data_IF_754542927309
#
_entry.id   IF_754542927309
#
_cell.length_a   1.000
_cell.length_b   1.000
_cell.length_c   1.000
_cell.angle_alpha   90.00
_cell.angle_beta   90.00
_cell.angle_gamma   90.00
#
_symmetry.space_group_name_H-M   'P 1'
#
loop_
_entity.id
_entity.type
_entity.pdbx_description
1 polymer ?
#
# COMPACT_ATOMS: atom_id res chain seq x y z
N UNK A 1 -71.96 -14.89 -44.88
CA UNK A 1 -72.31 -13.77 -44.63
C UNK A 1 -72.49 -13.04 -43.10
N UNK A 2 -71.74 -12.07 -42.85
CA UNK A 2 -70.63 -11.15 -42.84
C UNK A 2 -69.62 -11.55 -42.28
N UNK A 3 -68.24 -11.51 -42.31
CA UNK A 3 -66.93 -10.24 -42.78
C UNK A 3 -67.32 -9.24 -41.14
N UNK A 4 -65.87 -8.74 -40.65
CA UNK A 4 -64.91 -8.69 -40.90
C UNK A 4 -64.42 -8.14 -39.40
N UNK A 5 -62.95 -8.40 -39.07
CA UNK A 5 -62.09 -8.34 -38.60
C UNK A 5 -61.49 -6.10 -37.87
N UNK A 6 -61.37 -6.18 -37.27
CA UNK A 6 -59.75 -5.32 -36.47
C UNK A 6 -59.48 -4.84 -35.43
N UNK A 7 -58.57 -5.34 -34.68
CA UNK A 7 -57.81 -4.58 -34.06
C UNK A 7 -58.17 -3.24 -33.35
N UNK A 8 -57.85 -2.71 -32.15
CA UNK A 8 -56.58 -1.49 -31.26
C UNK A 8 -56.46 -1.46 -30.15
N UNK A 9 -55.49 -2.13 -29.01
CA UNK A 9 -55.27 -1.20 -28.11
C UNK A 9 -55.30 0.11 -27.47
N UNK A 10 -56.03 0.25 -26.08
CA UNK A 10 -55.00 1.53 -25.49
C UNK A 10 -55.33 1.07 -24.04
N UNK A 11 -54.44 1.60 -23.00
CA UNK A 11 -53.93 1.11 -21.55
C UNK A 11 -54.78 2.23 -20.80
N UNK A 12 -54.98 2.05 -20.25
CA UNK A 12 -55.33 2.51 -18.21
C UNK A 12 -55.39 1.74 -17.74
N UNK A 13 -53.91 1.24 -16.66
CA UNK A 13 -53.98 0.77 -15.25
C UNK A 13 -53.26 2.28 -14.67
N UNK A 14 -54.21 2.67 -13.62
CA UNK A 14 -53.62 3.35 -12.38
C UNK A 14 -52.02 3.22 -11.91
N UNK A 15 -52.21 4.64 -11.59
CA UNK A 15 -51.09 4.58 -10.20
C UNK A 15 -51.54 4.13 -9.12
N UNK A 16 -50.41 3.15 -8.63
CA UNK A 16 -50.50 3.12 -7.01
C UNK A 16 -48.68 3.14 -6.31
N UNK A 17 -48.54 4.22 -6.11
CA UNK A 17 -47.27 4.34 -5.02
C UNK A 17 -47.25 3.89 -3.75
N UNK A 18 -46.33 2.83 -3.80
CA UNK A 18 -46.29 1.97 -2.28
C UNK A 18 -45.00 2.23 -2.11
N UNK A 19 -44.92 2.58 -0.86
CA UNK A 19 -43.51 1.89 -0.49
C UNK A 19 -42.39 2.07 -0.47
N UNK A 20 -41.14 2.92 -0.35
CA UNK A 20 -39.84 2.68 -0.09
C UNK A 20 -39.52 2.31 1.54
N UNK A 21 -38.85 1.79 1.62
CA UNK A 21 -37.35 1.75 2.38
C UNK A 21 -36.17 0.36 1.96
N UNK A 22 -35.27 1.26 0.85
CA UNK A 22 -34.32 0.42 0.68
C UNK A 22 -33.29 0.54 1.76
N UNK A 23 -33.42 -0.56 2.74
CA UNK A 23 -31.91 -0.72 3.17
C UNK A 23 -30.68 -0.56 2.46
N UNK A 24 -29.79 1.07 2.33
CA UNK A 24 -28.50 0.66 2.07
C UNK A 24 -27.97 0.24 3.27
N UNK A 25 -27.90 -0.97 2.83
CA UNK A 25 -26.99 -1.64 3.66
C UNK A 25 -25.12 -1.11 3.74
N UNK A 26 -25.40 -0.30 4.59
CA UNK A 26 -23.68 0.51 5.38
C UNK A 26 -22.43 -0.61 5.16
N UNK A 27 -22.20 -0.75 3.80
CA UNK A 27 -21.05 -1.53 3.68
C UNK A 27 -20.33 -1.00 4.52
N UNK A 28 -19.46 -1.66 5.65
CA UNK A 28 -18.37 -1.10 6.41
C UNK A 28 -17.72 -0.55 5.37
N UNK A 29 -16.51 0.34 5.22
CA UNK A 29 -15.97 1.10 5.25
C UNK A 29 -14.45 0.43 4.46
N UNK A 30 -14.75 -0.32 3.03
CA UNK A 30 -13.41 -1.05 2.55
C UNK A 30 -12.92 0.01 2.39
N UNK A 31 -11.17 -0.52 3.85
CA UNK A 31 -10.24 0.43 3.46
C UNK A 31 -10.01 0.32 1.93
N UNK A 32 -8.99 1.30 1.17
CA UNK A 32 -8.51 0.97 0.30
C UNK A 32 -7.29 -0.31 0.16
N UNK A 33 -7.42 -0.77 -0.77
CA UNK A 33 -6.84 -2.44 -0.59
C UNK A 33 -5.61 -2.12 0.13
N UNK A 34 -5.79 -2.74 1.18
CA UNK A 34 -3.90 -3.18 1.45
C UNK A 34 -3.36 -4.51 0.45
N UNK A 35 -2.67 -3.62 -0.19
CA UNK A 35 -1.69 -3.96 -1.46
C UNK A 35 -0.03 -3.69 -1.24
N UNK A 36 0.70 -4.71 -0.89
CA UNK A 36 2.34 -4.63 -0.36
C UNK A 36 2.09 -3.94 0.84
N UNK A 37 1.96 -4.66 2.02
CA UNK A 37 1.55 -4.58 3.31
C UNK A 37 2.61 -3.35 3.69
N UNK A 38 2.28 -2.28 4.59
CA UNK A 38 2.42 -1.28 5.58
C UNK A 38 4.08 -0.68 5.16
N UNK A 39 4.37 -0.47 3.72
CA UNK A 39 5.95 -0.57 3.32
C UNK A 39 5.74 0.50 2.44
N UNK A 40 5.63 1.54 3.21
CA UNK A 40 5.60 3.17 2.35
C UNK A 40 7.03 3.49 1.47
N UNK A 41 6.95 3.42 -0.02
CA UNK A 41 8.10 3.34 -0.52
C UNK A 41 9.47 4.66 -0.36
N UNK A 42 10.46 4.25 -0.66
CA UNK A 42 11.54 5.29 0.07
C UNK A 42 11.05 6.58 -0.38
N UNK A 43 10.71 7.00 -1.52
CA UNK A 43 11.02 8.69 -1.84
C UNK A 43 9.32 9.19 -1.07
N UNK A 44 8.45 8.22 -0.45
CA UNK A 44 7.60 8.76 0.53
C UNK A 44 7.79 8.91 1.62
N UNK A 45 8.33 7.75 2.17
CA UNK A 45 9.30 8.03 3.42
C UNK A 45 10.12 9.28 3.87
N UNK A 46 10.68 9.65 2.53
CA UNK A 46 11.68 10.48 2.52
C UNK A 46 10.92 11.72 2.21
N UNK A 47 10.22 12.49 1.33
CA UNK A 47 9.54 13.52 0.85
C UNK A 47 8.01 13.52 1.18
N UNK A 48 7.21 12.11 1.47
CA UNK A 48 5.62 12.12 1.66
C UNK A 48 5.04 12.41 3.05
N UNK A 49 3.93 13.48 2.78
CA UNK A 49 3.14 13.85 3.50
C UNK A 49 3.18 13.21 5.09
N UNK A 50 2.96 13.96 6.30
CA UNK A 50 2.59 13.65 7.46
C UNK A 50 2.20 15.41 8.03
N UNK A 51 0.73 15.27 7.45
CA UNK A 51 0.07 16.34 7.76
C UNK A 51 -1.00 16.25 7.44
N UNK A 52 -2.28 17.23 8.35
CA UNK A 52 -3.82 16.92 7.58
C UNK A 52 -3.71 17.39 6.02
N UNK A 53 -4.37 16.38 5.56
CA UNK A 53 -4.54 15.85 3.69
C UNK A 53 -3.62 16.18 2.91
N UNK A 54 -2.33 15.54 3.56
CA UNK A 54 -1.15 15.50 2.73
C UNK A 54 -0.31 16.91 2.65
N UNK A 55 -0.50 17.98 2.88
CA UNK A 55 -0.31 19.27 2.47
C UNK A 55 0.88 19.65 3.82
N UNK A 56 1.82 19.04 4.47
CA UNK A 56 2.55 19.69 5.01
C UNK A 56 3.13 20.45 4.81
N UNK A 57 2.92 21.29 4.13
CA UNK A 57 3.85 22.76 3.41
C UNK A 57 2.75 23.86 4.25
N UNK A 58 1.56 23.50 4.75
CA UNK A 58 0.39 24.08 5.07
C UNK A 58 0.26 24.17 6.77
N UNK A 59 0.93 23.32 7.40
CA UNK A 59 0.81 23.06 9.00
C UNK A 59 2.22 23.95 9.32
N UNK A 60 1.18 24.78 10.25
CA UNK A 60 1.67 26.31 10.98
C UNK A 60 3.03 25.98 11.71
N UNK A 61 3.57 25.06 11.98
CA UNK A 61 4.54 25.06 12.87
C UNK A 61 5.70 24.12 11.87
N UNK A 62 5.29 24.32 10.46
CA UNK A 62 6.17 23.89 9.52
C UNK A 62 6.43 25.37 9.05
N UNK A 63 5.37 25.87 8.27
CA UNK A 63 5.85 27.13 7.83
C UNK A 63 6.53 28.34 9.35
N UNK A 64 6.26 28.26 10.31
CA UNK A 64 7.27 28.94 11.28
C UNK A 64 8.60 28.71 11.09
N UNK A 65 8.38 26.90 11.33
CA UNK A 65 10.33 26.90 11.40
C UNK A 65 10.96 26.90 10.22
N UNK A 66 10.53 26.77 9.23
CA UNK A 66 11.13 26.79 7.83
C UNK A 66 11.22 27.88 6.88
N UNK A 67 10.45 29.23 7.91
CA UNK A 67 9.89 30.36 7.27
C UNK A 67 9.86 30.38 5.84
N UNK A 68 8.92 29.55 5.51
CA UNK A 68 8.33 29.44 3.86
C UNK A 68 7.66 30.68 3.87
N UNK A 69 7.78 31.15 2.68
CA UNK A 69 6.85 32.45 1.99
C UNK A 69 5.69 32.02 1.75
N UNK A 70 4.69 33.03 1.46
CA UNK A 70 3.32 32.32 0.32
C UNK A 70 3.69 32.16 -1.27
N UNK A 71 4.66 32.59 -1.71
CA UNK A 71 5.05 32.21 -3.09
C UNK A 71 5.23 30.42 -3.03
N UNK A 72 6.13 30.44 -2.07
CA UNK A 72 6.54 28.63 -2.28
C UNK A 72 5.23 28.11 -1.81
N UNK A 73 4.22 28.64 -0.94
CA UNK A 73 3.13 27.64 -1.12
C UNK A 73 2.27 27.41 -1.52
N UNK A 74 2.40 28.75 -2.45
CA UNK A 74 1.08 29.04 -3.46
C UNK A 74 1.70 27.65 -4.86
N UNK A 75 3.29 27.47 -5.02
CA UNK A 75 4.05 27.02 -5.88
C UNK A 75 3.49 25.34 -4.96
N UNK A 76 3.76 25.54 -4.21
CA UNK A 76 3.32 23.95 -3.81
C UNK A 76 1.51 23.35 -3.79
N UNK A 77 0.71 24.53 -3.60
CA UNK A 77 -0.22 24.25 -3.88
C UNK A 77 -0.69 24.06 -5.39
N UNK A 78 0.10 24.42 -6.45
CA UNK A 78 -0.26 24.51 -7.58
C UNK A 78 0.22 23.43 -8.09
N UNK A 79 1.74 22.51 -7.76
CA UNK A 79 1.98 21.41 -8.14
C UNK A 79 1.14 20.39 -7.51
N UNK A 80 0.31 20.23 -6.54
CA UNK A 80 -0.84 19.43 -5.83
C UNK A 80 -1.67 19.26 -6.62
N UNK A 81 -2.48 20.48 -7.00
CA UNK A 81 -3.34 20.73 -8.21
C UNK A 81 -3.14 19.61 -9.40
N UNK A 82 -2.18 20.20 -10.20
CA UNK A 82 -1.69 19.84 -11.38
C UNK A 82 -1.24 18.18 -11.31
N UNK A 83 -0.94 17.67 -9.77
CA UNK A 83 -0.92 15.98 -9.92
C UNK A 83 -1.80 15.45 -9.71
N UNK A 84 -3.01 15.88 -9.26
CA UNK A 84 -4.09 15.32 -8.34
C UNK A 84 -4.57 14.09 -9.11
N UNK A 85 -5.09 14.68 -10.20
CA UNK A 85 -6.16 13.53 -11.05
C UNK A 85 -5.49 12.46 -11.68
N UNK A 86 -3.80 12.90 -12.14
CA UNK A 86 -3.15 11.66 -12.91
C UNK A 86 -2.53 10.92 -11.63
N UNK A 87 -2.77 11.11 -10.34
CA UNK A 87 -2.23 10.39 -8.99
C UNK A 87 -3.09 9.40 -8.41
N UNK A 88 -4.72 10.18 -8.99
CA UNK A 88 -5.97 9.14 -8.84
C UNK A 88 -5.89 8.48 -9.87
N UNK A 89 -5.55 8.40 -11.27
CA UNK A 89 -6.05 7.61 -12.17
C UNK A 89 -4.86 6.56 -12.43
N UNK A 90 -3.87 6.57 -11.65
CA UNK A 90 -2.76 5.99 -11.96
C UNK A 90 -2.36 4.91 -10.86
N UNK A 91 -3.86 5.25 -9.59
CA UNK A 91 -4.24 4.69 -8.36
C UNK A 91 -5.08 3.46 -8.70
N UNK A 92 -6.27 4.27 -9.50
CA UNK A 92 -7.42 3.07 -10.03
C UNK A 92 -7.07 2.32 -11.08
N UNK A 93 -5.99 3.05 -11.25
CA UNK A 93 -4.89 1.68 -12.86
C UNK A 93 -4.13 0.59 -11.84
N UNK A 94 -3.48 0.47 -10.89
CA UNK A 94 -3.02 -0.40 -9.84
C UNK A 94 -4.49 -1.31 -9.28
N UNK A 95 -5.66 -0.52 -8.83
CA UNK A 95 -6.41 -1.06 -8.21
C UNK A 95 -7.75 -2.05 -9.12
N UNK A 96 -7.30 -1.70 -10.69
CA UNK A 96 -8.29 -2.41 -11.55
C UNK A 96 -7.34 -3.87 -11.95
N UNK A 97 -5.96 -3.33 -11.86
CA UNK A 97 -5.31 -4.53 -12.53
C UNK A 97 -4.76 -5.37 -11.41
N UNK A 98 -5.42 -4.91 -9.77
CA UNK A 98 -5.05 -5.97 -9.15
C UNK A 98 -6.52 -6.72 -9.01
N UNK A 99 -7.31 -5.75 -9.07
CA UNK A 99 -9.32 -6.69 -9.01
C UNK A 99 -9.08 -7.62 -10.25
N UNK A 100 -8.74 -7.26 -11.37
CA UNK A 100 -8.36 -8.67 -12.86
C UNK A 100 -7.43 -9.92 -12.45
N UNK A 101 -6.95 -9.75 -11.33
CA UNK A 101 -5.97 -11.41 -10.65
C UNK A 101 -6.72 -12.19 -9.57
N UNK A 102 -7.83 -11.53 -9.29
CA UNK A 102 -8.83 -12.21 -8.23
C UNK A 102 -9.88 -13.02 -8.89
N UNK A 103 -10.16 -12.99 -9.93
CA UNK A 103 -11.08 -14.28 -11.35
C UNK A 103 -10.29 -15.48 -11.58
N UNK A 104 -8.66 -14.81 -12.29
CA UNK A 104 -7.90 -15.95 -12.39
C UNK A 104 -7.39 -16.58 -11.45
N UNK A 105 -7.25 -16.34 -10.27
CA UNK A 105 -6.88 -17.00 -9.10
C UNK A 105 -7.99 -18.01 -9.04
N UNK A 106 -9.28 -17.49 -8.84
CA UNK A 106 -10.69 -18.28 -8.51
C UNK A 106 -11.23 -19.36 -9.56
N UNK A 107 -10.77 -19.50 -10.53
CA UNK A 107 -10.88 -20.54 -11.59
C UNK A 107 -11.03 -21.32 -11.14
N UNK A 108 -11.78 -22.81 -12.13
CA UNK A 108 -11.60 -24.00 -11.46
C UNK A 108 -10.24 -24.47 -12.01
N UNK A 109 -10.01 -24.43 -13.12
CA UNK A 109 -8.66 -24.68 -13.60
C UNK A 109 -7.78 -23.29 -13.49
N UNK A 110 -6.79 -22.76 -13.06
CA UNK A 110 -6.45 -21.60 -12.66
C UNK A 110 -4.99 -21.92 -14.08
N UNK A 111 -4.74 -20.89 -15.06
CA UNK A 111 -4.23 -20.27 -16.03
C UNK A 111 -3.03 -19.82 -15.39
N UNK A 112 -1.50 -20.44 -15.30
CA UNK A 112 -0.20 -20.28 -14.37
C UNK A 112 0.10 -19.09 -15.65
N UNK A 113 -0.01 -19.11 -16.69
CA UNK A 113 0.45 -18.44 -17.78
C UNK A 113 -0.27 -16.98 -17.72
N UNK A 114 -1.41 -17.02 -17.58
CA UNK A 114 -2.60 -16.12 -17.60
C UNK A 114 -2.61 -14.84 -16.48
N UNK A 115 -2.41 -15.78 -14.47
CA UNK A 115 -1.60 -15.49 -13.61
C UNK A 115 -0.43 -14.73 -13.91
N UNK A 116 0.37 -15.28 -14.31
CA UNK A 116 1.71 -14.69 -14.17
C UNK A 116 2.01 -13.28 -15.31
N UNK A 117 1.34 -13.60 -16.22
CA UNK A 117 1.02 -12.03 -16.94
C UNK A 117 -0.04 -10.63 -16.23
N UNK A 118 -1.15 -11.34 -15.10
CA UNK A 118 -1.68 -10.19 -14.77
C UNK A 118 -0.92 -9.51 -13.56
N UNK A 119 0.08 -10.76 -12.90
CA UNK A 119 0.77 -9.91 -11.74
C UNK A 119 1.91 -9.06 -12.56
N UNK A 120 2.38 -9.12 -14.01
CA UNK A 120 3.32 -8.41 -14.34
C UNK A 120 2.36 -7.12 -14.78
N UNK A 121 1.05 -6.73 -15.21
CA UNK A 121 0.57 -5.57 -15.21
C UNK A 121 0.36 -5.33 -14.05
N UNK A 122 -0.23 -5.31 -12.99
CA UNK A 122 -0.14 -5.04 -11.60
C UNK A 122 1.57 -4.35 -11.37
N UNK A 123 2.71 -5.24 -11.48
CA UNK A 123 4.10 -4.79 -11.24
C UNK A 123 4.43 -3.19 -11.66
N UNK A 124 3.89 -3.54 -13.44
CA UNK A 124 3.82 -2.27 -14.30
C UNK A 124 3.12 -1.14 -13.66
N UNK A 125 1.81 -1.39 -13.29
CA UNK A 125 1.07 -0.30 -12.88
C UNK A 125 1.56 0.04 -11.76
N UNK A 126 2.22 -0.08 -10.68
CA UNK A 126 2.23 0.00 -9.33
C UNK A 126 3.60 0.92 -9.37
N UNK A 127 4.68 0.12 -10.34
CA UNK A 127 5.93 1.48 -10.95
C UNK A 127 5.73 2.49 -11.32
N UNK A 128 4.31 2.55 -12.35
CA UNK A 128 4.25 4.03 -12.75
C UNK A 128 3.08 4.94 -11.94
N UNK A 129 2.88 4.49 -10.57
CA UNK A 129 2.28 5.05 -9.55
C UNK A 129 2.86 5.49 -9.09
N UNK A 130 4.19 4.72 -8.89
CA UNK A 130 5.49 5.52 -7.54
C UNK A 130 6.10 5.91 -8.52
N UNK A 131 6.52 6.02 -10.04
CA UNK A 131 6.87 7.08 -10.72
C UNK A 131 6.60 8.53 -10.60
N UNK A 132 5.26 8.42 -10.60
CA UNK A 132 4.34 9.60 -10.81
C UNK A 132 4.03 10.33 -9.31
N UNK A 133 4.17 9.80 -8.30
CA UNK A 133 4.55 9.67 -6.82
C UNK A 133 5.96 10.57 -6.81
N UNK A 134 7.14 9.93 -7.14
CA UNK A 134 8.61 10.24 -7.16
C UNK A 134 8.74 11.64 -8.15
N UNK A 135 8.17 12.11 -9.13
CA UNK A 135 8.22 13.12 -9.94
C UNK A 135 7.16 14.74 -8.74
N UNK A 136 5.93 14.17 -8.57
CA UNK A 136 5.73 15.02 -7.53
C UNK A 136 6.20 15.25 -6.47
N UNK A 137 7.07 14.53 -5.69
CA UNK A 137 7.23 14.79 -4.77
C UNK A 137 8.81 15.69 -4.49
N UNK A 138 9.40 15.40 -5.72
CA UNK A 138 10.73 16.02 -6.14
C UNK A 138 10.82 16.92 -6.38
N UNK A 139 9.04 17.18 -6.98
CA UNK A 139 8.51 18.95 -7.66
C UNK A 139 8.62 19.67 -6.50
N UNK A 140 7.91 19.77 -5.27
CA UNK A 140 7.42 19.25 -4.06
C UNK A 140 9.02 20.18 -3.29
N UNK A 141 10.14 19.25 -3.18
CA UNK A 141 11.09 19.56 -2.56
C UNK A 141 12.10 20.33 -3.80
N UNK A 142 11.93 20.62 -4.85
CA UNK A 142 12.40 21.75 -5.38
C UNK A 142 12.03 22.94 -5.11
N UNK A 143 10.95 23.10 -4.57
CA UNK A 143 10.35 24.36 -3.80
C UNK A 143 11.37 24.82 -2.68
N UNK A 144 12.52 23.90 -1.68
CA UNK A 144 13.05 24.17 -0.73
C UNK A 144 14.30 24.51 -1.11
N UNK A 145 15.04 25.65 -0.09
CA UNK A 145 16.60 25.84 -0.50
C UNK A 145 17.07 24.56 0.32
N UNK A 146 18.16 24.55 0.24
CA UNK A 146 18.96 23.16 0.83
C UNK A 146 18.86 23.18 2.73
N UNK A 147 18.75 24.65 2.88
CA UNK A 147 18.63 24.61 4.65
C UNK A 147 17.47 24.37 4.88
N UNK A 148 16.23 24.89 3.99
CA UNK A 148 14.76 24.14 4.97
C UNK A 148 15.07 22.81 4.20
N UNK A 149 15.55 22.30 3.38
CA UNK A 149 15.14 20.98 3.30
C UNK A 149 16.14 20.48 4.56
N UNK A 150 16.95 20.38 4.84
CA UNK A 150 17.77 20.12 6.16
C UNK A 150 16.71 19.96 7.87
N UNK A 151 16.31 21.25 7.64
CA UNK A 151 15.67 21.76 8.45
C UNK A 151 14.11 20.63 8.58
N UNK A 152 13.84 20.64 7.39
CA UNK A 152 12.39 19.40 7.28
C UNK A 152 12.87 18.60 7.51
N UNK A 153 13.20 17.74 7.31
CA UNK A 153 14.51 16.33 7.73
C UNK A 153 14.40 16.03 9.08
N UNK A 154 15.00 17.38 9.39
CA UNK A 154 15.26 17.53 11.44
C UNK A 154 13.78 17.46 11.96
N UNK A 155 12.84 17.94 11.85
CA UNK A 155 11.62 17.79 11.79
C UNK A 155 11.10 16.45 11.43
N UNK A 156 10.92 15.74 11.02
CA UNK A 156 10.52 14.62 10.37
C UNK A 156 11.24 13.52 10.82
N UNK A 157 12.51 13.41 11.79
CA UNK A 157 12.91 12.56 12.18
C UNK A 157 12.65 12.68 13.64
N UNK A 158 12.29 14.27 14.79
CA UNK A 158 11.78 14.00 15.69
C UNK A 158 10.57 13.75 15.74
N UNK A 159 9.62 13.58 14.41
CA UNK A 159 8.39 13.32 14.72
C UNK A 159 8.22 11.52 14.95
N UNK A 160 9.05 10.94 14.03
CA UNK A 160 9.40 9.68 13.82
C UNK A 160 10.07 9.00 15.18
N UNK A 161 10.50 9.91 16.13
CA UNK A 161 11.52 9.42 17.86
C UNK A 161 10.10 9.87 18.52
N UNK A 162 8.70 10.40 18.51
CA UNK A 162 8.09 10.34 19.48
C UNK A 162 7.60 9.00 20.09
N UNK A 163 7.15 8.84 21.58
CA UNK A 163 7.00 7.52 22.10
C UNK A 163 6.19 6.75 20.51
N UNK A 164 6.66 5.66 20.30
CA UNK A 164 5.64 4.65 19.63
C UNK A 164 5.30 3.95 20.35
N UNK A 165 3.98 3.70 19.62
CA UNK A 165 2.96 2.69 20.46
C UNK A 165 3.28 2.00 21.69
N UNK A 166 3.07 2.75 22.95
CA UNK A 166 3.62 1.97 24.26
C UNK A 166 2.19 1.13 24.11
N UNK A 167 2.63 -0.30 23.80
CA UNK A 167 1.09 -1.12 23.80
C UNK A 167 1.82 -2.60 22.53
N UNK A 168 3.09 -2.94 22.62
CA UNK A 168 3.34 -4.23 22.47
C UNK A 168 4.79 -4.98 23.03
N UNK A 169 5.15 -4.67 24.11
CA UNK A 169 5.83 -5.13 25.15
C UNK A 169 4.99 -5.53 26.50
N UNK A 170 3.90 -6.28 26.25
CA UNK A 170 2.84 -6.91 27.19
C UNK A 170 2.70 -8.03 26.73
N UNK A 171 3.35 -9.41 26.03
CA UNK A 171 2.71 -10.87 25.83
C UNK A 171 4.00 -11.29 26.17
N UNK A 172 4.79 -10.96 27.05
CA UNK A 172 5.74 -12.19 28.38
C UNK A 172 6.63 -11.41 29.15
N UNK A 173 5.33 -11.99 30.03
CA UNK A 173 5.53 -11.45 31.58
C UNK A 173 4.24 -11.87 32.36
N UNK A 174 4.09 -13.60 32.74
CA UNK A 174 3.28 -13.90 33.29
C UNK A 174 2.82 -13.30 34.57
N UNK A 175 1.92 -13.15 35.13
CA UNK A 175 1.34 -12.86 36.05
C UNK A 175 1.65 -14.39 37.42
N UNK A 176 1.57 -13.73 38.40
CA UNK A 176 1.82 -14.88 39.41
C UNK A 176 0.06 -15.39 39.85
N UNK A 177 0.16 -17.10 39.03
CA UNK A 177 -1.36 -17.66 39.33
C UNK A 177 -1.09 -17.88 40.41
N UNK A 178 -2.21 -18.21 40.67
CA UNK A 178 -2.06 -18.97 42.10
C UNK A 178 -2.59 -20.42 42.55
N UNK A 179 -1.43 -21.32 42.72
CA UNK A 179 -1.62 -22.90 43.43
C UNK A 179 -1.35 -24.05 42.31
N UNK A 180 -0.69 -24.68 43.50
CA UNK A 180 0.15 -26.00 42.71
C UNK A 180 1.43 -26.63 43.26
N UNK A 181 1.62 -27.49 44.20
CA UNK A 181 2.73 -27.97 44.42
C UNK A 181 3.13 -29.25 43.16
N UNK A 182 4.19 -29.62 42.55
CA UNK A 182 4.36 -29.95 41.91
C UNK A 182 5.58 -30.60 41.18
N UNK A 183 6.48 -31.52 42.21
CA UNK A 183 7.87 -31.94 41.58
C UNK A 183 7.98 -32.26 40.20
N UNK A 184 9.28 -31.56 39.61
CA UNK A 184 9.65 -31.90 37.87
C UNK A 184 10.92 -32.02 38.02
N UNK A 185 12.19 -33.48 37.65
CA UNK A 185 13.21 -33.37 38.19
C UNK A 185 14.07 -32.79 36.99
N UNK A 186 15.44 -33.33 37.26
CA UNK A 186 16.29 -32.77 36.89
C UNK A 186 16.84 -32.88 35.36
N UNK A 187 17.67 -31.91 34.92
CA UNK A 187 18.03 -31.33 33.45
C UNK A 187 17.92 -32.40 32.50
N UNK A 188 18.21 -33.00 31.46
CA UNK A 188 18.70 -33.86 30.59
C UNK A 188 19.89 -33.22 29.59
N UNK A 189 20.99 -33.99 29.66
CA UNK A 189 22.38 -33.38 29.26
C UNK A 189 22.42 -33.53 27.44
N UNK A 190 22.87 -32.25 26.86
CA UNK A 190 22.72 -31.77 25.24
C UNK A 190 23.74 -33.33 24.50
N UNK A 191 23.14 -33.89 23.37
CA UNK A 191 23.33 -34.93 22.48
C UNK A 191 24.64 -34.81 21.91
N UNK A 192 25.31 -35.62 21.64
CA UNK A 192 27.00 -35.57 21.11
C UNK A 192 26.85 -35.02 19.76
N UNK A 193 27.87 -34.39 19.17
CA UNK A 193 28.01 -32.98 18.17
C UNK A 193 28.27 -34.52 17.10
N UNK A 194 27.35 -34.26 15.73
CA UNK A 194 27.42 -34.81 14.24
C UNK A 194 27.83 -33.80 13.76
N UNK A 195 28.67 -33.70 12.52
CA UNK A 195 29.76 -33.20 11.94
C UNK A 195 28.40 -32.00 11.32
N UNK A 196 29.03 -30.59 11.38
CA UNK A 196 28.93 -29.36 11.39
C UNK A 196 28.77 -29.25 9.40
N UNK A 197 28.07 -28.90 8.73
CA UNK A 197 28.08 -28.25 7.68
C UNK A 197 28.72 -26.99 7.50
N UNK A 198 29.81 -26.72 7.31
CA UNK A 198 30.62 -25.77 6.84
C UNK A 198 31.02 -26.12 5.61
N UNK A 199 30.64 -26.16 3.88
CA UNK A 199 31.46 -25.76 3.28
C UNK A 199 29.78 -25.24 2.08
N UNK A 200 29.89 -24.42 1.76
CA UNK A 200 29.09 -23.56 0.34
C UNK A 200 29.21 -22.68 0.27
N UNK A 201 30.08 -21.81 0.90
CA UNK A 201 30.50 -20.11 1.40
C UNK A 201 31.96 -19.81 0.61
N UNK A 202 32.76 -20.73 0.19
CA UNK A 202 33.83 -20.46 -0.80
C UNK A 202 33.86 -21.23 -2.29
N UNK A 203 33.03 -20.66 -2.97
CA UNK A 203 33.75 -21.23 -4.08
C UNK A 203 33.56 -19.78 -5.05
N UNK A 204 33.46 -18.41 -4.99
CA UNK A 204 33.19 -17.57 -6.09
C UNK A 204 34.77 -17.61 -6.79
N UNK A 205 34.33 -17.53 -8.21
CA UNK A 205 35.87 -18.00 -8.65
C UNK A 205 36.38 -16.43 -8.85
N UNK A 206 37.17 -16.18 -9.38
CA UNK A 206 38.66 -14.87 -9.08
C UNK A 206 38.28 -14.35 -10.63
N UNK A 207 37.91 -12.43 -10.69
CA UNK A 207 38.07 -12.35 -11.51
C UNK A 207 39.30 -12.05 -12.98
N UNK A 208 38.84 -13.41 -14.23
CA UNK A 208 39.63 -13.05 -14.92
C UNK A 208 40.30 -14.19 -15.78
N UNK A 209 39.30 -15.84 -15.42
CA UNK A 209 38.96 -16.84 -16.29
C UNK A 209 38.09 -17.12 -17.43
N UNK A 210 38.19 -17.59 -18.60
CA UNK A 210 37.22 -17.75 -19.39
C UNK A 210 35.94 -18.64 -19.42
N UNK A 211 34.88 -18.39 -19.35
CA UNK A 211 33.69 -19.40 -19.23
C UNK A 211 33.76 -20.65 -19.97
N UNK A 212 33.91 -22.03 -19.11
CA UNK A 212 34.01 -22.81 -20.01
C UNK A 212 33.05 -23.45 -20.83
N UNK A 213 32.40 -23.15 -21.92
CA UNK A 213 31.01 -23.19 -22.12
C UNK A 213 31.06 -25.31 -22.97
N UNK A 214 29.56 -25.25 -22.44
CA UNK A 214 29.43 -26.93 -22.97
C UNK A 214 28.19 -26.96 -22.07
N UNK A 215 27.09 -26.67 -23.26
CA UNK A 215 25.92 -28.04 -23.78
C UNK A 215 26.35 -29.31 -23.50
N UNK A 216 24.65 -29.39 -22.95
CA UNK A 216 23.84 -29.83 -23.21
C UNK A 216 22.45 -29.68 -22.70
#
# INVERSE_FOLDING_TARGET
>A
MKAHNLIQTALLIAALAAGGLQAVAQAPDAAPGSGFGEHRPPMERALGAHGPHGRWWNDPQVIEKLNLTDDQRKSMDDILQQNRDGLIDKRAGVEKAEGALEPLISADQPNESAILAQIDKVAQARAELEKANARFLLALRAKLSPDQWKQLQAIRSERHRGPGPAGTRGWRRGGPGPGGPGAGPAGSPPPPGGPEPQSFLNELPAPGQPAITDAF
#
